data_IF_638628010877
#
_entry.id   IF_638628010877
#
_cell.length_a   1.000
_cell.length_b   1.000
_cell.length_c   1.000
_cell.angle_alpha   90.00
_cell.angle_beta   90.00
_cell.angle_gamma   90.00
#
_symmetry.space_group_name_H-M   'P 1'
#
loop_
_entity.id
_entity.type
_entity.pdbx_description
1 polymer ?
#
# COMPACT_ATOMS: atom_id res chain seq x y z
N UNK A 1 38.35 -7.13 5.96
CA UNK A 1 36.94 -7.39 5.29
C UNK A 1 36.14 -6.32 4.90
N UNK A 2 35.95 -7.27 3.29
CA UNK A 2 35.77 -6.36 1.96
C UNK A 2 34.04 -6.11 2.55
N UNK A 3 33.41 -4.85 2.39
CA UNK A 3 32.29 -4.09 2.43
C UNK A 3 31.35 -4.32 1.51
N UNK A 4 30.46 -5.20 1.53
CA UNK A 4 29.71 -5.59 0.57
C UNK A 4 28.66 -4.71 0.17
N UNK A 5 29.01 -4.25 -1.46
CA UNK A 5 28.44 -3.19 -2.27
C UNK A 5 27.32 -3.74 -3.17
N UNK A 6 26.46 -3.27 -2.75
CA UNK A 6 24.81 -3.98 -3.36
C UNK A 6 24.77 -3.66 -4.87
N UNK A 7 24.42 -4.59 -5.65
CA UNK A 7 24.24 -4.40 -7.03
C UNK A 7 23.60 -2.57 -7.11
N UNK A 8 23.75 -2.25 -8.56
CA UNK A 8 22.58 -1.16 -9.07
C UNK A 8 21.42 -0.93 -8.95
N UNK A 9 20.73 -2.22 -8.78
CA UNK A 9 19.27 -2.68 -9.17
C UNK A 9 19.12 -3.18 -7.30
N UNK A 10 19.78 -2.91 -6.35
CA UNK A 10 19.36 -3.18 -4.94
C UNK A 10 18.99 -1.74 -4.73
N UNK A 11 17.40 -1.33 -4.49
CA UNK A 11 17.43 -0.25 -3.53
C UNK A 11 16.96 -0.60 -2.04
N UNK A 12 17.50 -0.40 -1.13
CA UNK A 12 17.78 -0.42 0.04
C UNK A 12 16.53 -0.53 0.63
N UNK A 13 16.18 0.45 -0.06
CA UNK A 13 14.55 1.26 -0.01
C UNK A 13 12.96 0.92 -0.81
N UNK A 14 13.41 -0.30 -0.88
CA UNK A 14 12.64 -1.02 -2.15
C UNK A 14 11.98 -2.34 -1.58
N UNK A 15 11.18 -2.35 -0.44
CA UNK A 15 11.04 -3.68 0.34
C UNK A 15 10.18 -4.60 -0.32
N UNK A 16 10.51 -5.93 -0.63
CA UNK A 16 9.66 -6.41 -0.93
C UNK A 16 8.16 -6.98 -0.47
N UNK A 17 7.90 -6.89 0.53
CA UNK A 17 6.69 -6.52 1.21
C UNK A 17 5.90 -5.64 0.86
N UNK A 18 6.12 -4.52 0.83
CA UNK A 18 5.62 -3.12 0.31
C UNK A 18 5.45 -3.39 -1.01
N UNK A 19 5.78 -4.16 -1.72
CA UNK A 19 5.32 -4.05 -3.21
C UNK A 19 4.58 -5.28 -3.33
N UNK A 20 4.91 -6.62 -2.63
CA UNK A 20 3.85 -7.67 -2.39
C UNK A 20 2.44 -6.96 -1.49
N UNK A 21 2.57 -5.83 -0.77
CA UNK A 21 1.33 -5.70 -0.43
C UNK A 21 0.62 -4.54 -1.16
N UNK A 22 1.25 -4.05 -2.61
CA UNK A 22 0.50 -3.59 -3.30
C UNK A 22 0.16 -4.32 -4.49
N UNK A 23 1.05 -5.07 -5.25
CA UNK A 23 0.57 -6.15 -6.48
C UNK A 23 -0.81 -7.26 -5.75
N UNK A 24 -0.37 -7.44 -4.64
CA UNK A 24 -2.25 -8.27 -3.58
C UNK A 24 -3.08 -7.37 -3.57
N UNK A 25 -3.17 -6.37 -3.07
CA UNK A 25 -3.84 -5.20 -2.72
C UNK A 25 -4.54 -4.89 -4.03
N UNK A 26 -3.47 -4.64 -5.15
CA UNK A 26 -4.40 -4.34 -6.40
C UNK A 26 -5.34 -5.50 -7.30
N UNK A 27 -4.72 -6.59 -7.26
CA UNK A 27 -5.72 -7.78 -7.14
C UNK A 27 -7.08 -8.58 -6.88
N UNK A 28 -6.79 -8.07 -5.85
CA UNK A 28 -7.82 -8.11 -4.99
C UNK A 28 -8.83 -7.03 -4.68
N UNK A 29 -8.18 -5.59 -5.17
CA UNK A 29 -9.30 -4.67 -5.09
C UNK A 29 -10.03 -4.82 -6.87
N UNK A 30 -9.39 -5.28 -7.35
CA UNK A 30 -10.14 -5.34 -8.94
C UNK A 30 -11.85 -6.37 -8.63
N UNK A 31 -11.30 -7.55 -7.63
CA UNK A 31 -12.78 -8.06 -7.18
C UNK A 31 -13.69 -7.38 -6.72
N UNK A 32 -14.63 -6.97 -7.00
CA UNK A 32 -15.98 -5.84 -6.33
C UNK A 32 -16.35 -6.31 -4.62
N UNK A 33 -16.44 -7.91 -4.92
CA UNK A 33 -17.11 -9.05 -3.61
C UNK A 33 -15.73 -8.57 -2.58
N UNK A 34 -14.62 -8.68 -3.38
CA UNK A 34 -13.15 -8.77 -2.27
C UNK A 34 -12.65 -7.58 -1.92
N UNK A 35 -12.89 -6.43 -3.18
CA UNK A 35 -12.74 -5.08 -2.34
C UNK A 35 -14.18 -4.68 -1.09
N UNK A 36 -15.02 -4.93 -1.28
CA UNK A 36 -16.27 -4.93 -0.40
C UNK A 36 -15.38 -4.91 0.97
N UNK A 37 -15.25 -6.59 0.94
CA UNK A 37 -14.55 -7.12 2.33
C UNK A 37 -13.66 -6.76 3.09
N UNK A 38 -12.38 -6.43 1.71
CA UNK A 38 -11.25 -5.55 2.25
C UNK A 38 -11.73 -4.08 3.06
N UNK A 39 -12.46 -3.44 2.44
CA UNK A 39 -13.39 -2.49 3.25
C UNK A 39 -13.76 -2.63 4.59
N UNK A 40 -14.57 -3.95 4.47
CA UNK A 40 -15.28 -4.25 5.73
C UNK A 40 -14.45 -3.66 7.01
N UNK A 41 -13.97 -5.34 6.37
CA UNK A 41 -12.31 -5.56 7.42
C UNK A 41 -11.12 -4.17 8.03
N UNK A 42 -11.18 -3.25 6.60
CA UNK A 42 -9.90 -2.37 7.33
C UNK A 42 -10.70 -1.05 8.27
N UNK A 43 -11.98 -0.91 8.11
CA UNK A 43 -12.78 0.11 8.97
C UNK A 43 -13.70 -0.61 9.78
N UNK A 44 -13.64 -2.06 10.00
CA UNK A 44 -14.77 -2.56 11.07
C UNK A 44 -13.47 -1.85 12.67
N UNK A 45 -14.48 -1.78 13.96
CA UNK A 45 -14.20 -1.10 15.38
C UNK A 45 -12.94 -1.53 15.83
N UNK A 46 -13.01 -2.71 15.73
CA UNK A 46 -11.78 -3.76 16.10
C UNK A 46 -10.36 -3.82 15.62
N UNK A 47 -10.53 -3.41 14.19
CA UNK A 47 -8.54 -3.09 13.54
C UNK A 47 -7.69 -2.18 14.35
N UNK A 48 -6.32 -2.72 14.66
CA UNK A 48 -6.05 -1.87 15.36
C UNK A 48 -5.76 -0.32 14.69
N UNK A 49 -5.58 -0.54 13.57
CA UNK A 49 -5.16 0.66 12.61
C UNK A 49 -6.33 1.30 11.54
N UNK A 50 -7.27 1.05 12.27
CA UNK A 50 -8.70 1.63 11.56
C UNK A 50 -8.89 3.07 11.52
N UNK A 51 -8.80 3.84 12.66
CA UNK A 51 -8.91 4.95 13.00
C UNK A 51 -7.56 5.92 12.16
N UNK A 52 -6.39 5.33 11.92
CA UNK A 52 -5.49 6.19 11.56
C UNK A 52 -5.82 6.00 9.48
N UNK A 53 -5.95 4.68 9.20
CA UNK A 53 -6.83 4.84 7.95
C UNK A 53 -8.04 5.15 7.57
N UNK A 54 -8.97 5.53 8.39
CA UNK A 54 -10.25 6.50 8.08
C UNK A 54 -9.70 7.50 7.91
N UNK A 55 -8.83 8.53 9.06
CA UNK A 55 -8.18 9.71 9.16
C UNK A 55 -7.85 10.13 7.84
N UNK A 56 -6.74 9.55 7.51
CA UNK A 56 -5.74 10.29 6.55
C UNK A 56 -5.43 8.91 5.35
N UNK A 57 -5.61 7.68 5.36
CA UNK A 57 -4.70 6.75 4.53
C UNK A 57 -5.83 6.54 3.38
N UNK A 58 -6.87 6.65 3.78
CA UNK A 58 -8.52 5.83 2.93
C UNK A 58 -8.47 6.45 1.77
N UNK A 59 -8.57 7.54 1.31
CA UNK A 59 -8.75 8.22 0.17
C UNK A 59 -7.07 8.10 -0.40
N UNK A 60 -5.96 8.02 -0.11
CA UNK A 60 -4.74 7.45 -0.89
C UNK A 60 -4.45 6.28 -0.97
N UNK A 61 -5.20 5.43 -0.27
CA UNK A 61 -4.84 4.09 -0.53
C UNK A 61 -6.05 3.45 -1.25
N UNK A 62 -7.31 3.85 -1.62
CA UNK A 62 -8.17 3.76 -2.55
C UNK A 62 -7.70 3.89 -3.85
N UNK A 63 -7.07 5.27 -3.90
CA UNK A 63 -6.52 6.06 -4.97
C UNK A 63 -5.23 5.06 -6.03
N UNK A 64 -4.69 4.61 -5.12
CA UNK A 64 -3.58 4.10 -5.27
C UNK A 64 -3.84 2.37 -5.93
N UNK A 65 -4.59 1.73 -5.65
CA UNK A 65 -5.05 0.23 -5.73
C UNK A 65 -5.95 0.59 -7.09
N UNK A 66 -6.82 1.27 -7.17
CA UNK A 66 -7.44 1.62 -8.48
C UNK A 66 -7.00 1.98 -9.54
N UNK A 67 -5.74 3.06 -10.09
CA UNK A 67 -4.40 3.39 -10.11
C UNK A 67 -3.89 1.85 -11.35
N UNK A 68 -3.71 2.53 -12.32
CA UNK A 68 -2.92 1.42 -13.51
C UNK A 68 -1.62 1.62 -12.80
N UNK A 69 -0.85 0.20 -12.59
CA UNK A 69 0.11 0.46 -12.48
C UNK A 69 1.63 1.10 -12.95
N UNK A 70 1.14 1.18 -14.37
CA UNK A 70 1.78 2.23 -15.53
C UNK A 70 1.61 3.38 -15.23
N UNK A 71 0.84 4.11 -14.11
CA UNK A 71 1.24 5.50 -13.58
C UNK A 71 1.64 5.57 -12.14
N UNK A 72 2.33 4.46 -12.00
CA UNK A 72 2.81 4.84 -10.48
C UNK A 72 3.99 5.62 -10.22
N UNK A 73 5.13 5.81 -11.18
CA UNK A 73 6.01 7.07 -10.89
C UNK A 73 4.75 8.66 -11.05
N UNK A 74 3.64 8.78 -11.79
CA UNK A 74 3.35 9.82 -11.90
C UNK A 74 2.76 9.70 -10.38
N UNK A 75 2.27 9.24 -9.94
CA UNK A 75 0.86 8.78 -8.70
C UNK A 75 2.13 9.46 -7.72
N UNK A 76 3.63 8.89 -7.72
CA UNK A 76 4.72 8.73 -6.62
C UNK A 76 4.78 10.61 -6.62
N UNK A 77 4.74 11.30 -7.39
CA UNK A 77 5.42 12.62 -8.21
C UNK A 77 4.13 13.42 -7.47
N UNK A 78 2.99 13.17 -7.73
CA UNK A 78 1.91 13.98 -6.76
C UNK A 78 1.78 13.62 -5.49
N UNK A 79 2.20 12.39 -4.95
CA UNK A 79 2.31 12.06 -3.81
C UNK A 79 2.94 12.86 -2.85
N UNK A 80 4.22 13.12 -3.87
CA UNK A 80 5.43 14.01 -2.93
C UNK A 80 5.35 15.38 -2.76
N UNK A 81 4.24 16.08 -3.96
CA UNK A 81 3.78 17.12 -3.84
C UNK A 81 2.75 17.95 -2.51
N UNK A 82 2.24 16.57 -1.91
CA UNK A 82 1.56 16.97 -0.95
C UNK A 82 2.05 16.25 0.48
N UNK A 83 3.58 15.89 0.39
CA UNK A 83 4.38 15.61 1.71
C UNK A 83 4.41 14.51 2.04
N UNK A 84 3.81 12.99 0.96
CA UNK A 84 3.38 11.85 1.00
C UNK A 84 5.03 11.30 -0.31
N UNK A 85 4.18 9.09 0.00
CA UNK A 85 5.58 8.96 -1.26
C UNK A 85 4.62 7.84 -1.32
N UNK A 86 5.12 7.05 -2.94
CA UNK A 86 3.96 5.57 -3.25
C UNK A 86 3.80 4.84 -2.09
N UNK A 87 5.54 4.84 -1.58
CA UNK A 87 5.85 3.97 -0.19
C UNK A 87 5.13 3.87 0.57
N UNK A 88 4.97 5.06 0.95
CA UNK A 88 4.21 5.44 2.39
C UNK A 88 2.98 4.98 2.54
N UNK A 89 2.67 5.51 1.19
CA UNK A 89 1.10 4.95 1.33
C UNK A 89 0.87 3.07 0.67
N UNK A 90 1.71 2.74 0.35
CA UNK A 90 2.02 1.29 0.12
C UNK A 90 1.78 0.32 1.71
N UNK A 91 3.14 0.96 2.43
CA UNK A 91 2.96 0.90 4.02
C UNK A 91 1.30 0.73 4.20
N UNK A 92 0.65 1.58 3.96
CA UNK A 92 -0.65 2.17 5.04
C UNK A 92 -1.61 1.13 3.81
N UNK A 93 -1.11 -0.04 3.00
CA UNK A 93 -2.51 -0.66 2.80
C UNK A 93 -2.23 -1.94 3.86
N UNK A 94 -3.58 -1.78 4.30
CA UNK A 94 -4.00 -3.07 5.21
C UNK A 94 -3.37 -4.02 5.37
N UNK A 95 -3.21 -5.47 6.09
CA UNK A 95 -2.92 -6.48 5.57
C UNK A 95 -4.22 -7.29 4.86
N UNK A 96 -3.49 -7.97 3.98
CA UNK A 96 -4.91 -8.68 2.91
C UNK A 96 -5.32 -9.98 3.10
N UNK A 97 -5.51 -9.59 4.26
CA UNK A 97 -6.41 -11.22 5.14
C UNK A 97 -5.67 -11.88 5.72
N UNK A 98 -5.88 -11.93 7.21
CA UNK A 98 -4.76 -12.75 8.25
C UNK A 98 -5.65 -11.75 9.98
N UNK A 99 -5.62 -13.11 10.20
CA UNK A 99 -6.80 -13.00 11.63
C UNK A 99 -6.68 -11.90 12.66
N UNK A 100 -7.67 -11.34 12.27
CA UNK A 100 -7.50 -10.37 13.54
C UNK A 100 -9.32 -9.77 13.62
N UNK A 101 -10.09 -10.87 14.23
CA UNK A 101 -11.05 -11.39 15.06
C UNK A 101 -11.23 -12.35 13.86
#
# INVERSE_FOLDING_TARGET
MAKFRPPAEYDPYRRPEDHARLEYGRLLWKVPRVRRRLLEHWTDPRHPWRDRFLRTWRPLVERLLAADPESDEELDRELRQAGHSLRMVMREIPPVFGGFY
#
